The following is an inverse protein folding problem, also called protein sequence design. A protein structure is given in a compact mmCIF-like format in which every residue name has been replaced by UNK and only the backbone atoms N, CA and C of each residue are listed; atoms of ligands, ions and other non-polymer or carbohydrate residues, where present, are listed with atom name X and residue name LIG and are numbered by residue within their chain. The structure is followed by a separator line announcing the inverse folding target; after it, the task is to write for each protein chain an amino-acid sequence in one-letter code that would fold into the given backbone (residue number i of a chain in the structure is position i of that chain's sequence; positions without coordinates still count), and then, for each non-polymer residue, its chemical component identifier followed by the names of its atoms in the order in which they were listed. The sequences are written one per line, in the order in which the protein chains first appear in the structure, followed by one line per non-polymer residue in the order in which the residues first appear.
data_IF_968561204481
#
_entry.id   IF_968561204481
#
_cell.length_a   1.000
_cell.length_b   1.000
_cell.length_c   1.000
_cell.angle_alpha   90.00
_cell.angle_beta   90.00
_cell.angle_gamma   90.00
#
_symmetry.space_group_name_H-M   'P 1'
#
loop_
_entity.id
_entity.type
_entity.pdbx_description
1 polymer ?
#
# COMPACT_ATOMS: atom_id res chain seq x y z
N UNK A 1 -25.79 -11.80 10.86
CA UNK A 1 -26.65 -10.51 10.00
C UNK A 1 -25.43 -10.03 9.32
N UNK A 2 -25.55 -10.23 7.98
CA UNK A 2 -24.69 -9.47 6.85
C UNK A 2 -24.74 -7.93 7.19
N UNK A 3 -23.80 -6.90 8.18
CA UNK A 3 -23.08 -5.88 7.76
C UNK A 3 -23.10 -4.75 6.55
N UNK A 4 -23.92 -3.84 6.57
CA UNK A 4 -23.82 -2.99 5.26
C UNK A 4 -22.47 -2.09 5.65
N UNK A 5 -21.65 -2.11 4.73
CA UNK A 5 -20.65 -0.76 5.26
C UNK A 5 -19.98 -0.53 4.02
N UNK A 6 -19.40 1.03 4.35
CA UNK A 6 -18.43 1.52 3.30
C UNK A 6 -17.30 0.73 2.43
N UNK A 7 -17.19 0.75 1.57
CA UNK A 7 -15.43 0.21 1.13
C UNK A 7 -14.60 0.44 1.84
N UNK A 8 -14.38 1.91 2.12
CA UNK A 8 -13.23 2.59 2.55
C UNK A 8 -13.58 2.46 3.94
N UNK A 9 -14.00 2.17 4.20
CA UNK A 9 -14.67 1.72 5.74
C UNK A 9 -13.91 0.13 6.04
N UNK A 10 -14.86 -0.60 5.38
CA UNK A 10 -14.10 -1.87 5.59
C UNK A 10 -12.32 -1.88 5.07
N UNK A 11 -11.62 -1.14 4.24
CA UNK A 11 -10.09 -1.13 4.14
C UNK A 11 -9.90 -0.84 5.21
N UNK A 12 -10.33 0.19 6.54
CA UNK A 12 -9.83 1.09 7.28
C UNK A 12 -9.68 0.22 8.55
N UNK A 13 -10.98 -1.07 8.43
CA UNK A 13 -11.19 -2.21 9.59
C UNK A 13 -10.32 -3.12 9.30
N UNK A 14 -9.74 -3.22 8.35
CA UNK A 14 -8.38 -4.56 7.96
C UNK A 14 -7.18 -3.64 8.11
N UNK A 15 -6.83 -2.50 7.83
CA UNK A 15 -5.80 -1.97 8.29
C UNK A 15 -5.56 -2.06 10.10
N UNK A 16 -7.02 -1.31 10.64
CA UNK A 16 -6.72 -1.16 12.02
C UNK A 16 -6.88 -3.02 12.53
N UNK A 17 -7.02 -3.73 12.08
CA UNK A 17 -7.17 -5.27 12.64
C UNK A 17 -5.85 -5.77 12.58
N UNK A 18 -4.94 -5.63 11.38
CA UNK A 18 -3.49 -6.07 10.85
C UNK A 18 -2.56 -5.09 12.23
N UNK A 19 -2.70 -3.87 12.39
CA UNK A 19 -1.75 -2.98 13.19
C UNK A 19 -2.41 -3.37 14.22
N UNK A 20 -3.74 -3.38 15.10
CA UNK A 20 -3.68 -4.05 16.08
C UNK A 20 -2.75 -5.45 16.38
N UNK A 21 -3.54 -6.35 15.87
CA UNK A 21 -2.50 -7.65 15.80
C UNK A 21 -1.45 -7.72 15.83
N UNK A 22 -0.10 -7.08 15.74
CA UNK A 22 1.03 -6.78 14.62
C UNK A 22 1.84 -5.44 14.84
N UNK A 23 2.74 -5.34 16.42
CA UNK A 23 3.27 -4.41 15.84
C UNK A 23 4.40 -3.95 15.14
N UNK A 24 4.92 -4.86 14.18
CA UNK A 24 5.69 -4.61 12.85
C UNK A 24 4.80 -3.77 11.73
N UNK A 25 3.42 -3.56 11.64
CA UNK A 25 2.48 -3.18 10.48
C UNK A 25 2.63 -1.88 11.07
N UNK A 26 3.18 -1.11 9.82
CA UNK A 26 2.87 0.67 9.93
C UNK A 26 2.55 0.81 8.88
N UNK A 27 1.91 2.03 8.15
CA UNK A 27 1.75 2.98 6.97
C UNK A 27 2.53 4.29 6.89
N UNK A 28 2.57 4.47 5.41
CA UNK A 28 3.04 5.02 5.15
C UNK A 28 2.44 5.75 3.65
N UNK A 29 2.40 7.01 3.31
CA UNK A 29 1.72 7.70 2.48
C UNK A 29 1.78 8.92 2.81
N UNK A 30 0.85 9.82 1.59
CA UNK A 30 0.84 11.48 1.13
C UNK A 30 -0.72 11.34 1.80
N UNK A 31 -0.14 12.16 2.84
CA UNK A 31 -1.40 12.76 3.77
C UNK A 31 -2.39 11.57 4.49
N UNK A 32 -2.02 10.41 4.89
CA UNK A 32 -2.54 9.59 5.42
C UNK A 32 -2.33 9.83 6.86
N UNK A 33 -1.91 10.44 7.15
CA UNK A 33 -1.78 10.31 9.14
C UNK A 33 -2.75 11.65 9.08
N UNK A 34 -2.37 12.98 9.58
CA UNK A 34 -3.19 14.58 9.61
C UNK A 34 -5.07 14.23 8.96
N UNK A 35 -4.39 13.97 7.86
CA UNK A 35 -5.61 14.11 6.62
C UNK A 35 -6.57 12.85 6.96
N UNK A 36 -6.04 11.90 7.13
CA UNK A 36 -6.24 10.20 7.17
C UNK A 36 -6.71 9.93 5.64
N UNK A 37 -5.89 10.16 4.90
CA UNK A 37 -5.72 10.02 3.22
C UNK A 37 -7.05 10.72 2.63
N UNK A 38 -6.64 10.98 1.08
CA UNK A 38 -7.53 11.81 0.22
C UNK A 38 -8.88 10.99 0.46
N UNK A 39 -9.31 9.51 0.82
CA UNK A 39 -10.40 9.03 0.61
C UNK A 39 -10.81 8.46 1.91
N UNK A 40 -10.11 9.02 3.49
CA UNK A 40 -10.60 8.54 4.28
C UNK A 40 -10.38 6.95 5.09
N UNK A 41 -9.42 6.54 4.28
CA UNK A 41 -9.17 4.75 4.72
C UNK A 41 -8.49 4.79 6.04
N UNK A 42 -7.33 6.37 6.05
CA UNK A 42 -7.19 5.75 7.16
C UNK A 42 -6.92 7.23 8.04
N UNK A 43 -8.33 7.38 8.34
CA UNK A 43 -8.93 8.24 9.52
C UNK A 43 -8.79 7.55 10.63
N UNK A 44 -8.51 8.55 11.71
CA UNK A 44 -8.14 7.88 13.14
C UNK A 44 -7.17 7.26 13.46
N UNK A 45 -6.61 6.61 12.44
CA UNK A 45 -5.14 5.55 12.82
C UNK A 45 -4.41 6.38 13.02
N UNK A 46 -3.95 7.62 12.65
CA UNK A 46 -2.83 8.36 13.50
C UNK A 46 -3.09 8.58 15.03
N UNK A 47 -4.12 8.75 15.36
CA UNK A 47 -5.00 9.19 16.81
C UNK A 47 -4.21 7.54 17.86
N UNK A 48 -4.82 6.65 16.95
CA UNK A 48 -4.91 5.59 17.66
C UNK A 48 -3.43 4.75 17.56
N UNK A 49 -2.69 5.25 16.84
CA UNK A 49 -1.48 3.79 16.60
C UNK A 49 0.02 5.40 16.54
N UNK A 50 -0.41 6.59 16.26
CA UNK A 50 1.15 7.33 16.66
C UNK A 50 1.68 7.45 15.39
N UNK A 51 2.87 8.59 15.69
CA UNK A 51 3.31 8.54 14.48
C UNK A 51 4.60 8.19 13.92
N UNK A 52 4.49 7.16 14.73
CA UNK A 52 5.63 5.74 14.43
C UNK A 52 4.94 4.79 13.78
N UNK A 53 4.28 4.55 13.65
CA UNK A 53 3.25 3.29 12.95
C UNK A 53 2.58 3.87 11.58
N UNK A 54 2.00 5.55 11.50
CA UNK A 54 1.32 6.25 10.90
C UNK A 54 2.31 7.72 10.46
N UNK A 55 2.62 7.63 9.48
CA UNK A 55 3.03 8.56 8.96
C UNK A 55 2.77 9.15 7.36
N UNK A 56 3.07 10.27 7.10
CA UNK A 56 2.74 11.39 6.29
C UNK A 56 4.47 10.98 5.32
N UNK A 57 4.46 11.09 3.86
CA UNK A 57 5.61 11.29 3.31
C UNK A 57 5.35 12.49 2.24
N UNK A 58 6.42 12.80 1.77
CA UNK A 58 6.63 13.73 0.91
C UNK A 58 6.05 13.26 -0.51
N UNK A 59 5.81 13.81 -1.08
CA UNK A 59 5.76 13.22 -3.01
C UNK A 59 6.39 12.41 -3.71
N UNK A 60 6.74 10.87 -3.25
CA UNK A 60 8.33 11.13 -3.97
C UNK A 60 8.26 8.88 -3.85
N UNK A 61 7.60 8.35 -5.09
CA UNK A 61 6.67 6.82 -4.98
C UNK A 61 8.16 6.29 -4.94
N UNK A 62 8.78 6.65 -5.72
CA UNK A 62 10.31 5.55 -5.91
C UNK A 62 10.90 5.66 -4.47
N UNK A 63 10.53 6.98 -3.42
CA UNK A 63 11.58 6.67 -2.52
C UNK A 63 10.41 6.60 -1.86
N UNK A 64 9.26 6.16 -1.37
CA UNK A 64 8.56 5.93 -0.71
C UNK A 64 8.30 4.15 -0.26
N UNK A 65 8.13 3.35 -1.40
CA UNK A 65 8.50 2.11 -1.97
C UNK A 65 9.30 1.86 -1.86
N UNK A 66 10.69 2.50 -1.66
CA UNK A 66 12.24 2.15 -1.50
C UNK A 66 12.30 1.90 -0.28
N UNK A 67 11.67 2.78 0.38
CA UNK A 67 11.28 2.48 1.98
C UNK A 67 10.60 1.70 2.56
N UNK A 68 9.35 1.38 2.08
CA UNK A 68 8.87 0.43 2.35
C UNK A 68 9.33 -0.83 1.99
N UNK A 69 9.88 -1.13 0.78
CA UNK A 69 10.80 -2.70 1.12
C UNK A 69 11.70 -2.92 1.50
N UNK A 70 12.40 -2.17 1.66
CA UNK A 70 13.83 -2.15 2.89
C UNK A 70 13.44 -2.16 4.27
N UNK A 71 12.46 -1.49 4.82
CA UNK A 71 11.89 -2.12 6.06
C UNK A 71 11.38 -3.07 5.59
N UNK A 72 10.70 -4.12 5.22
CA UNK A 72 9.90 -5.04 4.87
C UNK A 72 11.31 -5.85 5.12
N UNK A 73 12.34 -5.84 4.43
CA UNK A 73 13.76 -6.29 4.34
C UNK A 73 13.90 -6.64 5.91
N UNK A 74 14.28 -5.26 6.31
CA UNK A 74 14.65 -5.53 7.66
C UNK A 74 13.72 -6.12 8.55
N UNK A 75 12.47 -6.84 8.49
CA UNK A 75 11.62 -7.50 9.48
C UNK A 75 10.43 -6.88 9.83
N UNK A 76 10.11 -5.69 9.14
CA UNK A 76 8.97 -5.08 9.36
C UNK A 76 7.84 -5.33 8.77
N UNK A 77 6.70 -4.79 8.87
CA UNK A 77 5.55 -5.15 7.53
C UNK A 77 4.50 -3.87 7.48
N UNK A 78 5.59 -3.33 6.11
CA UNK A 78 4.77 -1.62 5.84
C UNK A 78 3.89 -2.43 5.03
N UNK A 79 2.48 -0.87 4.67
CA UNK A 79 1.72 -0.37 4.03
C UNK A 79 2.26 0.85 3.21
N UNK A 80 2.52 0.70 2.19
CA UNK A 80 2.62 1.94 1.46
C UNK A 80 1.59 1.94 0.28
N UNK A 81 0.93 3.69 0.71
CA UNK A 81 0.16 3.46 -0.06
C UNK A 81 0.06 4.74 -0.76
N UNK A 82 0.29 4.57 -2.42
CA UNK A 82 0.19 5.44 -3.65
C UNK A 82 -0.63 5.90 -4.08
N UNK A 83 -0.82 7.14 -4.59
CA UNK A 83 -1.96 8.06 -5.18
C UNK A 83 -1.67 8.32 -6.35
N UNK A 84 -1.73 7.60 -7.72
CA UNK A 84 -2.84 6.97 -7.91
C UNK A 84 -1.61 5.68 -8.70
N UNK A 85 -2.34 4.69 -8.98
CA UNK A 85 -1.79 3.15 -9.80
C UNK A 85 -0.54 3.80 -10.76
N UNK A 86 -1.30 4.87 -11.18
CA UNK A 86 -0.57 5.67 -12.78
C UNK A 86 0.88 5.94 -12.19
N UNK A 87 1.21 6.41 -10.92
CA UNK A 87 2.21 6.83 -10.06
C UNK A 87 2.95 6.01 -9.61
N UNK A 88 2.94 4.28 -9.72
CA UNK A 88 3.26 3.55 -9.10
C UNK A 88 4.65 3.10 -10.06
N UNK A 89 4.87 3.79 -11.04
CA UNK A 89 5.45 3.97 -12.42
C UNK A 89 6.75 4.37 -11.59
N UNK A 90 6.76 5.15 -11.21
CA UNK A 90 8.15 5.43 -10.52
C UNK A 90 8.67 5.10 -9.71
N UNK A 91 8.42 4.04 -9.44
CA UNK A 91 8.56 2.72 -8.36
C UNK A 91 9.03 1.49 -8.49
N UNK A 92 8.62 1.64 -9.87
CA UNK A 92 8.77 0.08 -10.70
C UNK A 92 9.49 -0.71 -10.51
N UNK A 93 10.89 -0.08 -10.68
CA UNK A 93 12.56 -0.46 -10.16
C UNK A 93 12.39 -1.40 -8.12
N UNK A 94 12.03 -0.76 -7.82
CA UNK A 94 12.00 -1.19 -6.01
C UNK A 94 10.93 -2.65 -5.84
N UNK A 95 9.80 -2.67 -6.74
CA UNK A 95 8.65 -3.26 -6.97
C UNK A 95 9.27 -4.30 -7.56
N UNK A 96 9.76 -5.07 -8.86
CA UNK A 96 10.15 -5.17 -9.54
C UNK A 96 11.31 -6.04 -9.58
N UNK A 97 12.40 -5.31 -9.47
CA UNK A 97 13.77 -5.75 -9.29
C UNK A 97 13.97 -6.15 -7.84
N UNK A 98 13.64 -5.35 -6.86
CA UNK A 98 13.82 -5.38 -5.62
C UNK A 98 12.97 -6.73 -4.43
N UNK A 99 11.68 -5.90 -4.53
CA UNK A 99 10.70 -6.55 -3.93
C UNK A 99 10.71 -8.20 -4.64
N UNK A 100 9.95 -7.97 -5.75
CA UNK A 100 9.73 -9.31 -6.29
C UNK A 100 10.87 -10.46 -6.82
N UNK A 101 11.74 -10.12 -6.87
CA UNK A 101 13.19 -11.15 -6.69
C UNK A 101 13.99 -11.37 -5.71
N UNK A 102 14.02 -10.73 -4.73
CA UNK A 102 14.32 -10.78 -3.54
C UNK A 102 14.76 -12.18 -2.85
N UNK A 103 13.49 -12.48 -2.89
CA UNK A 103 13.36 -14.34 -2.50
C UNK A 103 14.03 -15.10 -3.04
N UNK A 104 14.23 -14.95 -4.58
CA UNK A 104 15.16 -15.86 -5.53
C UNK A 104 16.44 -15.23 -5.30
N UNK A 105 16.56 -13.81 -5.62
CA UNK A 105 18.50 -13.63 -5.10
C UNK A 105 19.33 -13.72 -3.79
N UNK A 106 18.11 -14.61 -2.74
CA UNK A 106 18.59 -14.81 -1.23
C UNK A 106 18.71 -16.26 -1.74
N UNK A 107 18.20 -17.29 -2.33
CA UNK A 107 18.26 -18.76 -2.50
C UNK A 107 16.95 -19.12 -1.76
N UNK A 108 15.69 -18.27 -2.20
CA UNK A 108 14.58 -18.13 -1.05
C UNK A 108 14.56 -18.10 0.57
N UNK A 109 15.60 -17.41 1.30
CA UNK A 109 16.31 -17.21 2.45
C UNK A 109 15.08 -15.54 3.07
N UNK A 110 15.25 -14.79 2.05
CA UNK A 110 15.02 -13.81 2.14
C UNK A 110 13.57 -13.57 2.11
N UNK A 111 12.25 -12.29 2.52
CA UNK A 111 11.15 -12.16 2.63
C UNK A 111 11.42 -10.72 2.76
N UNK A 112 10.02 -10.26 1.92
CA UNK A 112 9.77 -9.08 1.55
C UNK A 112 8.34 -8.99 1.95
N UNK A 113 7.35 -9.27 3.39
CA UNK A 113 6.52 -8.73 3.60
C UNK A 113 5.74 -7.62 3.28
N UNK A 114 5.54 -6.64 2.31
CA UNK A 114 5.01 -5.44 1.65
C UNK A 114 4.13 -5.44 1.08
N UNK A 115 3.27 -4.77 1.49
CA UNK A 115 1.69 -4.24 0.65
C UNK A 115 2.07 -2.75 0.04
N UNK A 116 2.14 -2.65 -1.24
CA UNK A 116 1.80 -1.50 -2.07
C UNK A 116 -0.03 -1.37 -2.27
N UNK A 117 -0.44 -0.24 -1.74
CA UNK A 117 -1.44 0.18 -1.62
C UNK A 117 -1.91 1.12 -2.52
N UNK A 118 -2.72 0.69 -3.80
CA UNK A 118 -3.06 2.23 -4.84
C UNK A 118 -4.77 1.96 -4.60
N UNK A 119 -5.04 2.92 -5.87
CA UNK A 119 -6.24 3.01 -6.27
C UNK A 119 -6.04 3.67 -8.27
N UNK A 120 -7.45 3.18 -8.87
CA UNK A 120 -6.81 3.85 -10.20
C UNK A 120 -8.62 3.37 -10.76
N UNK A 121 -8.37 3.51 -11.81
CA UNK A 121 -9.30 3.33 -12.83
C UNK A 121 -10.41 4.75 -12.81
N UNK A 122 -11.18 4.81 -13.64
CA UNK A 122 -12.22 6.11 -14.57
C UNK A 122 -13.26 6.25 -13.94
N UNK A 123 -13.67 5.52 -12.47
CA UNK A 123 -14.40 6.32 -11.80
C UNK A 123 -14.45 7.55 -11.11
N UNK A 124 -13.36 8.03 -10.77
CA UNK A 124 -13.48 9.58 -10.33
C UNK A 124 -13.31 10.80 -11.37
N UNK A 125 -13.14 10.01 -12.45
CA UNK A 125 -12.99 11.19 -13.54
C UNK A 125 -12.03 11.96 -13.25
N UNK A 126 -10.70 12.16 -12.46
CA UNK A 126 -9.53 12.75 -12.78
C UNK A 126 -8.40 12.66 -13.57
N UNK A 127 -8.99 12.86 -14.85
CA UNK A 127 -8.18 12.72 -16.01
C UNK A 127 -6.95 11.80 -16.78
N UNK A 128 -6.47 11.58 -17.58
CA UNK A 128 -5.76 10.56 -18.33
C UNK A 128 -4.71 10.22 -17.04
N UNK A 129 -4.17 11.09 -16.52
CA UNK A 129 -2.72 10.58 -15.36
C UNK A 129 -3.41 10.11 -14.11
N UNK A 130 -4.21 9.96 -13.83
CA UNK A 130 -4.99 9.61 -12.22
C UNK A 130 -6.33 8.56 -12.48
N UNK A 131 -6.68 8.05 -13.89
CA UNK A 131 -7.12 7.04 -14.14
C UNK A 131 -7.32 6.25 -14.61
N UNK A 132 -5.95 5.55 -14.87
CA UNK A 132 -5.79 4.58 -15.53
C UNK A 132 -5.83 3.27 -14.50
N UNK A 133 -5.98 2.07 -15.56
CA UNK A 133 -6.23 0.58 -14.83
C UNK A 133 -5.02 -0.12 -15.26
N UNK A 134 -3.59 -0.19 -14.61
CA UNK A 134 -2.49 -0.32 -14.53
C UNK A 134 -2.33 -2.01 -14.00
N UNK A 135 -3.80 -2.74 -13.39
CA UNK A 135 -2.86 -3.66 -12.60
C UNK A 135 -2.56 -5.03 -13.26
N UNK A 136 -2.67 -5.00 -15.05
CA UNK A 136 -1.41 -5.97 -15.85
C UNK A 136 -0.18 -5.60 -15.17
N UNK A 137 0.13 -4.63 -15.10
CA UNK A 137 1.91 -4.43 -15.64
C UNK A 137 2.38 -5.23 -14.54
N UNK A 138 1.39 -5.22 -12.72
CA UNK A 138 1.58 -5.71 -12.11
C UNK A 138 1.78 -7.22 -11.83
N UNK A 139 0.73 -7.75 -12.44
CA UNK A 139 0.35 -8.88 -12.63
C UNK A 139 1.24 -9.89 -13.22
N UNK A 140 2.09 -9.32 -14.24
CA UNK A 140 2.84 -9.53 -15.29
C UNK A 140 4.27 -10.01 -14.93
N UNK A 141 4.32 -9.66 -13.47
CA UNK A 141 5.63 -9.69 -12.61
C UNK A 141 5.82 -11.11 -11.98
N UNK A 142 6.52 -12.16 -12.19
CA UNK A 142 6.90 -13.33 -11.63
C UNK A 142 6.95 -12.97 -9.81
N UNK A 143 6.11 -13.49 -8.72
CA UNK A 143 7.15 -12.78 -7.36
C UNK A 143 5.73 -11.51 -6.82
N UNK A 144 5.37 -10.90 -7.39
CA UNK A 144 3.93 -10.40 -6.96
C UNK A 144 2.73 -10.96 -6.71
N UNK A 145 2.29 -10.32 -6.19
CA UNK A 145 0.95 -11.25 -6.04
C UNK A 145 -0.06 -9.93 -5.76
N UNK A 146 -1.21 -9.86 -6.60
CA UNK A 146 -2.18 -8.67 -7.29
C UNK A 146 -2.99 -9.36 -6.77
N UNK A 147 -4.33 -8.21 -5.75
CA UNK A 147 -4.89 -8.54 -5.66
C UNK A 147 -6.36 -6.58 -5.66
N UNK A 148 -7.57 -7.07 -6.21
CA UNK A 148 -8.42 -6.28 -6.70
C UNK A 148 -9.75 -6.87 -6.00
N UNK A 149 -9.97 -6.37 -4.33
CA UNK A 149 -11.17 -6.55 -4.15
C UNK A 149 -11.85 -5.66 -4.23
N UNK A 150 -13.31 -6.22 -5.10
CA UNK A 150 -14.66 -5.57 -5.47
C UNK A 150 -16.04 -5.64 -4.44
N UNK A 151 -15.81 -5.67 -3.32
CA UNK A 151 -16.76 -5.99 -2.32
C UNK A 151 -15.80 -5.95 -0.99
N UNK A 152 -16.91 -5.35 0.22
CA UNK A 152 -16.32 -4.75 1.58
C UNK A 152 -16.49 -6.33 2.23
N UNK A 153 -16.59 -7.15 1.83
CA UNK A 153 -16.71 -8.77 2.56
C UNK A 153 -15.56 -9.49 2.18
#
# INVERSE_FOLDING_TARGET
MTREIMYRDALREAIDEEMAANPLVFIIGEGIAERGGSYKVTEGLLTKYGVKRVRDTPIAEAGMIGVGVGAAIAGARPIVEILYVDFAMLGMDMLVNQAAKFRLMTGGNGRVPFIMRTQGGTGGGVAAQHSQSLEALFYHIPGLKVVMPSQPA
#
